data_IF_380254943900
#
_entry.id   IF_380254943900
#
_cell.length_a   1.000
_cell.length_b   1.000
_cell.length_c   1.000
_cell.angle_alpha   90.00
_cell.angle_beta   90.00
_cell.angle_gamma   90.00
#
_symmetry.space_group_name_H-M   'P 1'
#
loop_
_entity.id
_entity.type
_entity.pdbx_description
1 polymer ?
#
# COMPACT_ATOMS: atom_id res chain seq x y z
N UNK A 1 -2.21 -0.82 -28.79
CA UNK A 1 -2.51 -2.41 -28.48
C UNK A 1 -2.80 -2.40 -26.82
N UNK A 2 -3.84 -3.07 -27.05
CA UNK A 2 -4.10 -3.24 -25.84
C UNK A 2 -3.30 -4.73 -25.03
N UNK A 3 -2.19 -4.30 -24.09
CA UNK A 3 -1.22 -5.32 -23.62
C UNK A 3 -2.74 -6.30 -23.12
N UNK A 4 -2.30 -7.80 -22.47
CA UNK A 4 -2.64 -8.65 -21.99
C UNK A 4 -2.99 -8.25 -20.43
N UNK A 5 -4.57 -7.42 -20.41
CA UNK A 5 -5.00 -7.36 -19.47
C UNK A 5 -5.51 -8.55 -18.37
N UNK A 6 -4.82 -8.32 -17.32
CA UNK A 6 -4.67 -9.68 -16.37
C UNK A 6 -6.13 -9.60 -16.47
N UNK A 7 -7.10 -11.41 -16.19
CA UNK A 7 -8.07 -11.43 -16.13
C UNK A 7 -8.39 -10.68 -15.13
N UNK A 8 -8.35 -10.98 -13.62
CA UNK A 8 -8.47 -10.25 -12.60
C UNK A 8 -9.20 -8.48 -12.57
N UNK A 9 -7.84 -8.11 -13.20
CA UNK A 9 -8.43 -6.32 -13.42
C UNK A 9 -9.45 -6.76 -14.45
N UNK A 10 -9.41 -7.03 -15.71
CA UNK A 10 -10.63 -7.17 -16.07
C UNK A 10 -11.72 -7.44 -15.84
N UNK A 11 -11.88 -8.63 -14.91
CA UNK A 11 -13.10 -8.92 -13.99
C UNK A 11 -13.25 -7.83 -13.34
N UNK A 12 -12.74 -7.12 -12.44
CA UNK A 12 -12.96 -5.58 -11.77
C UNK A 12 -13.54 -4.49 -12.50
N UNK A 13 -13.21 -4.48 -13.56
CA UNK A 13 -13.79 -3.56 -14.30
C UNK A 13 -14.64 -3.31 -15.26
N UNK A 14 -15.42 -5.21 -15.21
CA UNK A 14 -17.01 -5.09 -15.83
C UNK A 14 -17.45 -5.03 -14.37
N UNK A 15 -17.00 -5.54 -13.12
CA UNK A 15 -18.28 -5.54 -12.21
C UNK A 15 -18.75 -3.57 -12.13
N UNK A 16 -17.25 -2.90 -11.63
CA UNK A 16 -17.61 -1.59 -11.82
C UNK A 16 -18.29 -0.64 -13.01
N UNK A 17 -17.96 -0.83 -14.08
CA UNK A 17 -18.89 -0.67 -15.15
C UNK A 17 -20.22 -0.90 -14.56
N UNK A 18 -20.87 -1.88 -14.19
CA UNK A 18 -22.53 -2.37 -13.40
C UNK A 18 -22.60 -1.87 -12.82
N UNK A 19 -21.86 -1.98 -11.27
CA UNK A 19 -22.01 -2.02 -9.86
C UNK A 19 -21.71 -0.17 -9.62
N UNK A 20 -20.63 0.26 -10.59
CA UNK A 20 -19.95 1.58 -9.52
C UNK A 20 -18.65 0.95 -9.03
N UNK A 21 -18.35 -0.26 -8.40
CA UNK A 21 -17.78 -0.94 -7.48
C UNK A 21 -17.37 -2.17 -8.07
N UNK A 22 -15.88 -2.88 -7.22
CA UNK A 22 -15.47 -4.19 -7.66
C UNK A 22 -15.13 -4.55 -6.51
N UNK A 23 -14.67 -5.96 -6.74
CA UNK A 23 -14.25 -7.08 -5.99
C UNK A 23 -13.38 -7.03 -5.89
N UNK A 24 -12.47 -6.91 -4.48
CA UNK A 24 -11.37 -7.29 -3.84
C UNK A 24 -11.45 -8.69 -3.61
N UNK A 25 -9.86 -9.42 -3.82
CA UNK A 25 -9.88 -10.28 -3.79
C UNK A 25 -9.43 -10.51 -2.05
N UNK A 26 -9.76 -11.80 -1.38
CA UNK A 26 -9.52 -12.02 -0.03
C UNK A 26 -7.93 -11.99 0.20
N UNK A 27 -7.50 -11.89 1.39
CA UNK A 27 -6.28 -11.62 2.08
C UNK A 27 -5.97 -13.71 1.98
N UNK A 28 -4.62 -13.51 1.27
CA UNK A 28 -4.27 -15.11 1.17
C UNK A 28 -3.57 -15.72 2.49
N UNK A 29 -4.13 -16.97 2.71
CA UNK A 29 -3.15 -17.26 4.40
C UNK A 29 -2.14 -18.01 4.22
N UNK A 30 -1.28 -17.69 4.32
CA UNK A 30 0.24 -17.67 5.08
C UNK A 30 0.24 -19.29 5.52
N UNK A 31 -0.96 -19.97 5.82
CA UNK A 31 -0.75 -21.46 6.53
C UNK A 31 -0.14 -22.81 5.24
N UNK A 32 0.35 -22.06 4.46
CA UNK A 32 0.92 -23.08 3.25
C UNK A 32 2.51 -23.03 2.99
N UNK A 33 3.08 -23.50 4.48
CA UNK A 33 4.68 -23.42 5.01
C UNK A 33 4.69 -24.25 6.14
N UNK A 34 5.49 -25.39 6.30
CA UNK A 34 5.46 -26.54 7.10
C UNK A 34 6.21 -26.27 8.47
N UNK A 35 5.94 -26.58 9.50
CA UNK A 35 6.07 -26.50 10.60
C UNK A 35 7.77 -27.64 11.03
N UNK A 36 8.22 -26.38 11.30
CA UNK A 36 9.44 -26.70 12.30
C UNK A 36 9.78 -25.53 13.29
N UNK A 37 9.51 -25.96 14.56
CA UNK A 37 9.66 -25.02 15.25
C UNK A 37 11.10 -24.71 15.49
N UNK A 38 11.96 -23.40 15.96
CA UNK A 38 12.47 -22.90 16.60
C UNK A 38 12.56 -22.03 17.45
N UNK A 39 13.45 -21.92 18.48
CA UNK A 39 13.12 -20.70 19.55
C UNK A 39 13.88 -19.90 18.97
N UNK A 40 13.47 -18.88 19.23
CA UNK A 40 14.16 -17.38 18.70
C UNK A 40 14.62 -16.97 20.04
N UNK A 41 16.12 -16.91 20.36
CA UNK A 41 16.71 -16.57 21.63
C UNK A 41 16.50 -14.45 21.14
N UNK A 42 16.07 -13.91 22.15
CA UNK A 42 15.83 -12.63 21.97
C UNK A 42 17.06 -11.67 22.66
N UNK A 43 17.83 -11.39 21.67
CA UNK A 43 18.94 -10.19 21.74
C UNK A 43 18.47 -8.81 21.57
N UNK A 44 19.05 -9.17 23.16
CA UNK A 44 18.35 -7.49 23.45
C UNK A 44 19.52 -6.71 23.03
N UNK A 45 19.35 -5.64 21.95
CA UNK A 45 19.84 -5.00 21.38
C UNK A 45 20.13 -3.62 22.01
N UNK A 46 21.19 -3.39 22.82
CA UNK A 46 20.99 -1.82 23.39
C UNK A 46 21.50 -0.68 22.02
N UNK A 47 20.73 -0.52 21.34
CA UNK A 47 21.06 0.64 20.32
C UNK A 47 20.77 2.08 21.05
N UNK A 48 22.01 3.03 20.46
CA UNK A 48 22.32 4.28 21.45
C UNK A 48 20.88 5.14 21.17
N UNK A 49 20.43 5.94 21.97
CA UNK A 49 18.85 6.39 21.62
C UNK A 49 19.26 7.79 21.02
N UNK A 50 19.54 7.67 19.55
CA UNK A 50 19.18 8.65 18.70
C UNK A 50 18.15 9.02 18.87
N UNK A 51 17.37 10.53 18.74
CA UNK A 51 15.83 10.89 18.53
C UNK A 51 14.90 10.07 17.98
N UNK A 52 13.74 9.43 18.51
CA UNK A 52 13.33 8.32 18.38
C UNK A 52 12.51 8.78 17.53
N UNK A 53 11.79 8.11 15.89
CA UNK A 53 11.28 9.28 14.92
C UNK A 53 9.85 9.10 15.84
N UNK A 54 9.05 10.26 15.37
CA UNK A 54 7.95 10.73 15.86
C UNK A 54 7.48 11.00 14.19
N UNK A 55 6.13 9.86 14.37
CA UNK A 55 5.90 10.61 12.52
C UNK A 55 4.59 11.39 12.43
N UNK A 56 4.08 11.57 14.18
CA UNK A 56 3.19 13.12 14.44
C UNK A 56 3.36 14.51 14.26
N UNK A 57 4.89 14.25 13.78
CA UNK A 57 5.58 15.89 13.01
C UNK A 57 5.21 15.90 11.73
N UNK A 58 4.88 14.53 11.00
CA UNK A 58 4.18 14.81 9.51
C UNK A 58 2.77 15.43 9.05
N UNK A 59 2.85 16.67 9.59
CA UNK A 59 1.50 16.67 9.56
C UNK A 59 0.18 17.13 8.42
N UNK A 60 1.65 17.03 7.03
CA UNK A 60 1.30 16.88 5.58
C UNK A 60 1.17 15.65 5.02
N UNK A 61 1.43 14.15 6.38
CA UNK A 61 1.44 13.48 5.36
C UNK A 61 -0.08 12.49 5.23
N UNK A 62 0.21 12.18 4.34
CA UNK A 62 -1.56 11.37 3.98
C UNK A 62 -2.13 10.78 5.35
N UNK A 63 -1.34 9.60 5.59
CA UNK A 63 -2.11 9.19 7.01
C UNK A 63 -1.93 9.60 8.41
N UNK A 64 -1.50 10.71 8.13
CA UNK A 64 -1.66 11.66 9.51
C UNK A 64 -2.82 11.62 10.04
N UNK A 65 -3.60 11.88 10.84
CA UNK A 65 -5.03 11.85 11.86
C UNK A 65 -5.70 13.09 11.24
N UNK A 66 -5.36 14.26 10.74
CA UNK A 66 -5.61 15.50 10.54
C UNK A 66 -5.59 15.95 8.77
N UNK A 67 -4.78 15.00 8.27
CA UNK A 67 -5.14 14.98 6.61
C UNK A 67 -5.73 13.81 5.99
N UNK A 68 -5.44 12.57 6.72
CA UNK A 68 -6.36 11.11 5.91
C UNK A 68 -7.66 11.59 5.38
N UNK A 69 -8.81 12.29 6.98
CA UNK A 69 -10.06 12.41 6.87
C UNK A 69 -10.20 13.65 5.48
N UNK A 70 -9.26 14.47 5.44
CA UNK A 70 -9.46 16.03 4.46
C UNK A 70 -9.38 14.44 2.68
N UNK A 71 -7.96 13.76 2.40
CA UNK A 71 -8.02 12.97 1.39
C UNK A 71 -9.39 12.09 1.11
N UNK A 72 -9.62 11.72 2.21
CA UNK A 72 -10.70 10.76 1.89
C UNK A 72 -11.89 11.43 1.21
N UNK A 73 -12.49 12.90 2.33
CA UNK A 73 -13.12 13.66 1.37
C UNK A 73 -13.28 14.02 0.17
N UNK A 74 -11.58 14.48 -0.07
CA UNK A 74 -11.88 14.45 -1.65
C UNK A 74 -11.76 13.79 -2.55
N UNK A 75 -11.65 12.37 -2.28
CA UNK A 75 -11.69 11.10 -3.20
C UNK A 75 -13.11 10.87 -3.23
N UNK A 76 -13.83 11.11 -2.14
CA UNK A 76 -15.58 11.10 -1.82
C UNK A 76 -16.03 12.03 -3.14
N UNK A 77 -15.95 13.05 -3.13
CA UNK A 77 -16.26 13.86 -3.96
C UNK A 77 -16.21 14.06 -5.44
N UNK A 78 -15.00 13.18 -5.75
CA UNK A 78 -14.72 12.39 -6.81
C UNK A 78 -15.73 11.51 -7.55
N UNK A 79 -16.25 10.43 -6.88
CA UNK A 79 -17.04 9.70 -7.28
C UNK A 79 -18.36 9.70 -7.32
N UNK A 80 -18.95 9.07 -8.41
CA UNK A 80 -20.24 9.27 -8.78
C UNK A 80 -21.11 8.97 -7.81
N UNK A 81 -20.53 7.51 -6.91
CA UNK A 81 -21.49 7.02 -5.98
C UNK A 81 -20.63 6.43 -4.17
N UNK A 82 -20.83 6.43 -3.57
CA UNK A 82 -19.95 5.93 -2.31
C UNK A 82 -19.82 4.88 -2.47
N UNK A 83 -18.18 4.43 -2.02
CA UNK A 83 -17.33 3.02 -2.08
C UNK A 83 -18.04 2.21 -1.41
N UNK A 84 -18.84 0.68 -1.44
CA UNK A 84 -19.48 -0.25 -0.84
C UNK A 84 -18.51 -0.17 0.46
N UNK A 85 -19.18 -0.03 1.56
CA UNK A 85 -18.15 -0.72 3.14
C UNK A 85 -17.77 -2.39 2.39
N UNK A 86 -16.06 -2.21 2.86
CA UNK A 86 -15.67 -3.44 2.84
C UNK A 86 -15.97 -4.03 3.87
N UNK A 87 -16.70 -5.38 4.61
CA UNK A 87 -16.20 -5.74 5.10
C UNK A 87 -15.00 -5.85 6.40
N UNK A 88 -15.02 -5.25 7.46
CA UNK A 88 -14.12 -5.29 8.32
C UNK A 88 -13.35 -6.06 9.16
N UNK A 89 -13.08 -7.24 7.96
CA UNK A 89 -12.85 -8.66 8.43
C UNK A 89 -11.42 -8.54 9.39
N UNK A 90 -11.62 -8.78 10.28
CA UNK A 90 -10.28 -8.67 11.50
C UNK A 90 -9.11 -9.67 10.82
N UNK A 91 -8.80 -9.58 9.48
CA UNK A 91 -7.41 -10.18 8.84
C UNK A 91 -6.60 -8.81 8.54
N UNK A 92 -6.71 -7.59 8.49
CA UNK A 92 -5.43 -6.39 7.95
C UNK A 92 -5.06 -7.06 9.30
N UNK A 93 -5.42 -7.21 10.65
CA UNK A 93 -4.14 -7.18 11.84
C UNK A 93 -3.98 -8.34 12.20
N UNK A 94 -4.26 -9.45 11.59
CA UNK A 94 -3.90 -10.85 11.58
C UNK A 94 -2.43 -11.78 10.51
N UNK A 95 -2.00 -11.46 11.11
CA UNK A 95 -0.02 -11.77 10.48
C UNK A 95 -0.49 -13.46 9.58
N UNK A 96 -1.36 -14.23 10.18
CA UNK A 96 -1.86 -15.07 9.41
C UNK A 96 -2.21 -14.73 7.80
N UNK A 97 -2.43 -13.92 7.45
CA UNK A 97 -2.79 -13.36 6.07
C UNK A 97 -2.20 -12.81 5.08
N UNK A 98 -1.29 -12.60 3.79
CA UNK A 98 -0.86 -11.84 3.41
C UNK A 98 -2.01 -10.73 2.89
N UNK A 99 -1.32 -9.60 2.49
CA UNK A 99 -2.42 -8.30 1.66
C UNK A 99 -1.76 -8.44 0.46
N UNK A 100 -0.48 -8.84 0.07
CA UNK A 100 0.01 -8.55 -1.49
C UNK A 100 -0.74 -8.61 -2.33
N UNK A 101 -1.60 -9.44 -2.08
CA UNK A 101 -3.01 -9.54 -3.92
C UNK A 101 -3.80 -8.71 -3.86
N UNK A 102 -4.39 -8.00 -2.64
CA UNK A 102 -5.55 -7.08 -2.21
C UNK A 102 -4.64 -5.85 -2.29
N UNK A 103 -3.58 -5.25 -2.18
CA UNK A 103 -2.56 -4.30 -2.32
C UNK A 103 -2.86 -4.56 -3.95
N UNK A 104 -1.82 -5.23 -4.67
CA UNK A 104 -2.03 -5.20 -5.59
C UNK A 104 -3.19 -5.31 -7.18
N UNK A 105 -3.92 -6.03 -6.55
CA UNK A 105 -5.11 -5.33 -6.99
C UNK A 105 -5.88 -4.61 -7.31
N UNK A 106 -5.58 -3.31 -6.07
CA UNK A 106 -5.86 -2.26 -6.50
C UNK A 106 -5.04 -1.02 -7.09
N UNK A 107 -3.46 -1.63 -7.50
CA UNK A 107 -2.51 -0.47 -7.99
C UNK A 107 -2.57 -1.20 -8.77
N UNK A 108 -3.08 -2.29 -9.90
CA UNK A 108 -3.13 -2.98 -11.07
C UNK A 108 -4.36 -2.06 -11.56
N UNK A 109 -5.41 -2.09 -11.22
CA UNK A 109 -6.97 -1.67 -11.45
C UNK A 109 -6.29 0.28 -11.79
N UNK A 110 -5.78 0.64 -10.94
CA UNK A 110 -5.23 2.34 -10.88
C UNK A 110 -4.54 2.74 -11.74
N UNK A 111 -3.68 1.66 -11.91
CA UNK A 111 -2.95 1.90 -13.50
C UNK A 111 -3.60 1.52 -14.82
N UNK A 112 -4.31 0.80 -14.59
CA UNK A 112 -5.26 0.16 -15.98
C UNK A 112 -6.10 1.60 -16.27
N UNK A 113 -7.00 2.12 -15.17
CA UNK A 113 -7.60 3.36 -14.72
C UNK A 113 -7.36 4.26 -15.27
N UNK A 114 -6.11 4.34 -14.80
CA UNK A 114 -5.19 6.02 -15.24
C UNK A 114 -4.59 5.48 -16.81
N UNK A 115 -4.08 4.67 -17.24
CA UNK A 115 -4.59 4.29 -18.99
C UNK A 115 -5.36 4.00 -19.66
N UNK A 116 -6.75 4.33 -19.16
CA UNK A 116 -7.78 4.33 -20.14
C UNK A 116 -8.22 5.10 -19.93
N UNK A 117 -8.23 6.05 -19.15
CA UNK A 117 -8.43 7.61 -18.75
C UNK A 117 -10.12 7.39 -17.63
N UNK A 118 -10.16 6.27 -16.93
CA UNK A 118 -11.51 6.17 -16.28
C UNK A 118 -11.01 6.95 -14.84
N UNK A 119 -11.59 7.88 -14.86
CA UNK A 119 -11.25 8.75 -13.75
C UNK A 119 -11.29 8.19 -12.45
N UNK A 120 -13.65 7.72 -12.41
CA UNK A 120 -14.30 7.48 -11.07
C UNK A 120 -13.31 5.75 -11.04
N UNK A 121 -12.86 5.21 -11.98
CA UNK A 121 -12.38 4.02 -11.18
C UNK A 121 -10.91 4.07 -10.66
N UNK A 122 -10.07 5.05 -11.45
CA UNK A 122 -8.70 5.40 -10.59
C UNK A 122 -8.79 5.82 -9.16
N UNK A 123 -9.81 6.67 -9.11
CA UNK A 123 -10.11 7.79 -7.63
C UNK A 123 -10.60 6.51 -6.39
N UNK A 124 -11.36 5.18 -6.75
CA UNK A 124 -11.94 4.29 -6.08
C UNK A 124 -10.90 3.38 -5.95
N UNK A 125 -10.02 2.81 -6.74
CA UNK A 125 -8.86 1.95 -6.74
C UNK A 125 -8.03 2.36 -5.61
N UNK A 126 -7.65 3.61 -5.87
CA UNK A 126 -7.04 4.38 -4.48
C UNK A 126 -7.25 4.70 -3.42
N UNK A 127 -8.59 5.10 -3.06
CA UNK A 127 -9.83 5.38 -2.22
C UNK A 127 -9.02 3.87 -1.29
N UNK A 128 -9.68 2.79 -2.33
CA UNK A 128 -9.81 1.46 -1.54
C UNK A 128 -8.43 1.18 -1.25
N UNK A 129 -6.86 1.36 -1.82
CA UNK A 129 -5.73 1.36 -1.39
C UNK A 129 -5.48 2.15 -0.11
N UNK A 130 -5.69 3.32 0.15
CA UNK A 130 -5.63 4.17 1.11
C UNK A 130 -5.95 3.42 2.36
N UNK A 131 -7.49 3.17 2.10
CA UNK A 131 -8.10 1.78 3.02
C UNK A 131 -7.50 1.05 3.81
N UNK A 132 -7.25 -0.04 2.73
CA UNK A 132 -6.29 -0.91 3.11
C UNK A 132 -5.17 -0.96 3.85
N UNK A 133 -4.16 0.16 3.35
CA UNK A 133 -2.98 0.79 3.88
C UNK A 133 -2.84 1.37 5.59
N UNK A 134 -3.98 1.63 5.47
CA UNK A 134 -4.44 2.36 6.81
C UNK A 134 -5.08 1.53 7.98
N UNK A 135 -5.85 0.42 7.26
CA UNK A 135 -5.83 -1.00 8.61
C UNK A 135 -5.36 -1.61 8.69
N UNK A 136 -3.85 -1.67 7.94
CA UNK A 136 -3.05 -2.30 7.39
C UNK A 136 -1.72 -2.68 9.18
N UNK A 137 -1.61 -2.93 9.79
CA UNK A 137 -0.18 -3.49 10.78
C UNK A 137 0.60 -3.82 10.36
N UNK A 138 1.30 -2.88 9.98
CA UNK A 138 2.84 -3.08 9.48
C UNK A 138 3.79 -3.89 10.81
N UNK A 139 3.97 -4.67 10.80
CA UNK A 139 5.66 -5.43 11.33
C UNK A 139 6.47 -6.08 10.32
N UNK A 140 7.55 -6.18 11.01
CA UNK A 140 8.34 -6.46 10.49
C UNK A 140 8.89 -7.61 9.12
N UNK A 141 7.84 -8.86 10.16
CA UNK A 141 7.54 -9.94 9.42
C UNK A 141 6.96 -9.57 7.90
N UNK A 142 5.71 -8.55 7.69
CA UNK A 142 5.09 -8.04 6.54
C UNK A 142 5.30 -7.40 5.82
N UNK A 143 6.75 -6.62 5.88
CA UNK A 143 6.92 -5.26 5.21
C UNK A 143 7.47 -5.88 3.62
N UNK A 144 7.51 -6.85 3.37
CA UNK A 144 7.39 -7.89 2.45
C UNK A 144 6.15 -6.78 1.01
N UNK A 145 5.29 -7.29 1.78
CA UNK A 145 3.80 -6.62 0.82
C UNK A 145 3.71 -5.71 0.07
N UNK A 146 4.43 -4.71 1.33
CA UNK A 146 4.77 -3.19 1.27
C UNK A 146 6.12 -3.12 -0.21
N UNK A 147 6.96 -3.66 0.38
CA UNK A 147 8.16 -3.70 -0.63
C UNK A 147 7.55 -4.01 -2.20
N UNK A 148 6.91 -5.24 -2.19
CA UNK A 148 6.33 -5.47 -3.42
C UNK A 148 5.53 -4.69 -4.63
N UNK A 149 4.78 -3.91 -3.60
CA UNK A 149 4.23 -2.97 -3.93
C UNK A 149 4.82 -1.69 -4.66
N UNK A 150 5.54 -1.36 -3.45
CA UNK A 150 6.61 -0.19 -4.36
C UNK A 150 7.92 -0.65 -5.36
N UNK A 151 8.17 -1.86 -5.08
CA UNK A 151 9.03 -2.58 -7.03
C UNK A 151 8.06 -2.19 -8.11
N UNK A 152 6.35 -2.70 -8.08
CA UNK A 152 5.59 -2.56 -8.74
C UNK A 152 5.25 -0.91 -9.38
N UNK A 153 5.56 -0.22 -8.11
CA UNK A 153 4.67 1.55 -8.54
C UNK A 153 6.24 2.44 -9.06
N UNK A 154 7.72 2.09 -8.56
CA UNK A 154 8.80 2.78 -8.55
C UNK A 154 9.46 1.81 -9.82
N UNK A 155 9.84 0.56 -10.21
CA UNK A 155 10.24 0.06 -11.05
C UNK A 155 9.93 -0.22 -12.85
N UNK A 156 8.53 -0.26 -12.81
CA UNK A 156 8.25 -0.52 -13.75
C UNK A 156 7.60 0.71 -14.28
N UNK A 157 7.74 1.14 -15.60
CA UNK A 157 7.52 2.20 -16.46
C UNK A 157 6.22 1.95 -16.77
N UNK A 158 5.00 3.97 -15.84
CA UNK A 158 4.04 3.81 -15.96
C UNK A 158 4.07 5.44 -15.16
N UNK A 159 3.41 6.49 -15.49
CA UNK A 159 2.55 7.12 -14.72
C UNK A 159 1.57 7.24 -13.63
N UNK A 160 1.93 6.53 -12.71
CA UNK A 160 1.12 6.30 -11.47
C UNK A 160 1.52 7.02 -10.41
N UNK A 161 1.69 8.25 -10.64
CA UNK A 161 1.85 9.08 -9.38
C UNK A 161 1.33 9.61 -8.17
N UNK A 162 -0.28 9.12 -8.61
CA UNK A 162 -1.10 9.36 -7.02
C UNK A 162 -0.73 8.22 -6.02
N UNK A 163 -0.10 6.68 -6.76
CA UNK A 163 0.04 5.67 -5.86
C UNK A 163 1.61 5.72 -5.44
N UNK A 164 2.25 6.47 -6.31
CA UNK A 164 3.72 6.58 -5.36
C UNK A 164 3.63 7.83 -4.75
N UNK A 165 2.79 8.37 -4.64
CA UNK A 165 2.49 10.02 -3.61
C UNK A 165 2.18 9.26 -2.58
N UNK A 166 1.37 8.15 -2.27
CA UNK A 166 0.47 6.80 -1.17
C UNK A 166 1.71 6.50 -1.03
N UNK A 167 2.42 5.92 -1.40
CA UNK A 167 3.10 4.66 -1.00
C UNK A 167 4.33 5.50 -0.49
N UNK A 168 4.89 6.46 -0.63
CA UNK A 168 5.56 7.41 -0.20
C UNK A 168 5.21 7.60 1.04
N UNK A 169 4.41 8.55 1.54
CA UNK A 169 3.99 8.52 2.65
C UNK A 169 3.87 7.61 3.46
N UNK A 170 3.62 6.53 3.00
CA UNK A 170 2.91 5.29 3.80
C UNK A 170 4.04 5.14 4.38
N UNK A 171 5.54 4.41 3.23
CA UNK A 171 6.92 4.41 3.91
C UNK A 171 7.23 4.98 4.82
N UNK A 172 7.43 6.33 4.75
CA UNK A 172 8.08 7.74 5.57
C UNK A 172 6.50 7.60 6.83
N UNK A 173 5.48 7.26 7.34
CA UNK A 173 4.55 7.28 7.96
C UNK A 173 5.48 5.64 9.04
N UNK A 174 5.76 4.67 8.61
CA UNK A 174 6.33 3.27 8.87
C UNK A 174 7.57 3.65 8.96
N UNK A 175 8.58 4.49 8.57
CA UNK A 175 9.60 4.22 8.06
C UNK A 175 10.60 3.60 9.12
N UNK A 176 10.75 3.39 10.36
CA UNK A 176 11.43 2.51 11.51
C UNK A 176 11.14 0.93 11.33
N UNK A 177 10.19 0.60 10.64
CA UNK A 177 9.80 -0.42 10.44
C UNK A 177 10.34 -0.95 9.58
N UNK A 178 10.06 -0.43 7.93
CA UNK A 178 10.67 -0.31 6.85
C UNK A 178 12.48 -0.97 6.74
N UNK A 179 12.88 0.56 7.55
CA UNK A 179 14.41 0.60 7.67
C UNK A 179 15.42 -0.53 8.43
N UNK A 180 14.30 -1.21 9.03
CA UNK A 180 14.77 -2.37 9.42
C UNK A 180 14.52 -3.96 8.77
N UNK A 181 14.02 -3.49 7.60
CA UNK A 181 14.42 -4.62 6.19
C UNK A 181 15.18 -4.38 5.20
N UNK A 182 16.54 -5.29 5.48
CA UNK A 182 16.93 -5.09 4.47
C UNK A 182 17.18 -5.32 2.83
N UNK A 183 15.96 -6.12 2.35
CA UNK A 183 15.34 -6.13 1.09
C UNK A 183 14.90 -4.22 0.66
N UNK A 184 14.60 -3.49 1.88
CA UNK A 184 13.83 -2.33 1.51
C UNK A 184 15.16 -1.97 1.37
N UNK A 185 16.17 -1.30 1.89
CA UNK A 185 16.84 -1.09 2.48
C UNK A 185 18.32 -1.46 0.06
N UNK A 186 18.29 -2.42 0.24
CA UNK A 186 18.15 -2.89 -1.31
C UNK A 186 17.65 -2.15 -2.34
N UNK A 187 16.15 -2.20 -1.81
CA UNK A 187 15.21 -1.27 -3.39
C UNK A 187 15.80 0.28 -3.59
N UNK A 188 15.94 0.82 -2.12
CA UNK A 188 16.28 2.14 -1.99
C UNK A 188 17.59 2.76 -2.72
N UNK A 189 18.63 1.54 -3.00
CA UNK A 189 19.72 1.60 -3.23
C UNK A 189 19.45 1.58 -4.84
N UNK A 190 18.46 0.37 -5.13
CA UNK A 190 18.37 -0.12 -6.81
C UNK A 190 17.22 1.14 -6.92
N UNK A 191 16.44 1.97 -6.95
CA UNK A 191 15.45 2.88 -6.96
C UNK A 191 16.25 3.97 -5.91
N UNK A 192 16.75 4.87 -7.21
CA UNK A 192 16.89 6.56 -6.57
C UNK A 192 15.44 7.17 -6.54
N UNK A 193 15.03 7.17 -7.42
CA UNK A 193 13.95 8.18 -7.45
C UNK A 193 12.90 7.93 -5.81
N UNK A 194 12.31 6.39 -5.80
CA UNK A 194 12.32 6.13 -4.48
C UNK A 194 12.60 6.52 -3.40
N UNK A 195 14.19 6.35 -3.09
CA UNK A 195 15.31 7.26 -1.61
C UNK A 195 14.80 8.50 -1.97
N UNK A 196 15.07 9.29 -3.05
CA UNK A 196 14.93 10.63 -2.93
C UNK A 196 13.46 10.89 -2.84
N UNK A 197 12.39 10.43 -2.94
CA UNK A 197 11.01 10.99 -2.97
C UNK A 197 10.99 10.42 -1.61
N UNK A 198 11.23 9.29 -0.85
CA UNK A 198 11.34 9.12 0.86
C UNK A 198 11.96 10.01 1.55
N UNK A 199 13.53 10.55 0.99
CA UNK A 199 14.00 10.81 1.81
C UNK A 199 13.61 13.13 1.91
N UNK A 200 12.97 12.91 0.97
CA UNK A 200 12.76 14.22 0.98
C UNK A 200 11.28 14.91 1.66
N UNK A 201 10.43 13.52 1.94
CA UNK A 201 8.70 13.97 2.59
C UNK A 201 9.13 13.50 4.07
N UNK A 202 10.34 13.05 4.61
CA UNK A 202 10.57 13.35 5.55
C UNK A 202 10.97 13.97 6.45
N UNK A 203 11.58 15.50 5.45
CA UNK A 203 11.47 16.63 6.07
C UNK A 203 10.83 17.66 5.31
N UNK A 204 9.26 17.34 5.08
CA UNK A 204 8.29 18.38 4.61
C UNK A 204 6.83 18.05 5.46
#
# INVERSE_FOLDING_TARGET
MIEDVDELVFACCCEFAYSGDYYVPSPTSNLLGSDTGQPRTEEVSSQPKLGRWDHRNLIRNIFHPMTLPRIYGYLLEKLDQAPRAEAAENSATDHRYSYANVFMCHAEINRFAYNADWTSLRVLSLHRLIQSLEHFELSKDRTREIIGLLQFCFEEKGQIEDLQTVLRDYVVWNVEVMMQDTDFSKLLERVPSLQKAVFRSMWN
#
